data_IF_629538105765
#
_entry.id   IF_629538105765
#
_cell.length_a   1.000
_cell.length_b   1.000
_cell.length_c   1.000
_cell.angle_alpha   90.00
_cell.angle_beta   90.00
_cell.angle_gamma   90.00
#
_symmetry.space_group_name_H-M   'P 1'
#
loop_
_entity.id
_entity.type
_entity.pdbx_description
1 polymer ?
#
# COMPACT_ATOMS: atom_id res chain seq x y z
N UNK A 1 18.15 22.08 7.02
CA UNK A 1 18.99 20.92 8.01
C UNK A 1 17.84 19.95 7.60
N UNK A 2 17.59 18.83 7.09
CA UNK A 2 16.78 17.83 7.04
C UNK A 2 16.43 16.95 8.26
N UNK A 3 15.11 16.54 8.22
CA UNK A 3 14.76 16.17 9.09
C UNK A 3 15.34 14.17 9.30
N UNK A 4 16.01 14.44 10.93
CA UNK A 4 17.09 13.35 11.45
C UNK A 4 16.35 11.32 11.53
N UNK A 5 14.84 11.84 11.34
CA UNK A 5 14.12 10.71 11.52
C UNK A 5 14.15 10.34 9.53
N UNK A 6 14.00 11.20 8.98
CA UNK A 6 14.27 11.12 7.23
C UNK A 6 15.74 10.42 6.66
N UNK A 7 16.72 11.10 7.15
CA UNK A 7 17.98 11.09 7.02
C UNK A 7 18.57 9.86 7.54
N UNK A 8 18.14 8.99 8.63
CA UNK A 8 18.20 7.79 9.37
C UNK A 8 17.89 6.63 8.36
N UNK A 9 16.99 7.01 7.51
CA UNK A 9 16.24 5.81 6.69
C UNK A 9 17.03 4.78 5.63
N UNK A 10 17.04 3.56 5.23
CA UNK A 10 17.24 3.31 4.15
C UNK A 10 16.74 3.39 2.75
N UNK A 11 17.59 3.83 2.03
CA UNK A 11 16.35 4.69 0.32
C UNK A 11 16.21 2.73 0.03
N UNK A 12 14.84 2.89 -1.03
CA UNK A 12 14.01 2.29 -1.05
C UNK A 12 15.09 1.29 -2.14
N UNK A 13 14.63 -0.10 -2.06
CA UNK A 13 15.76 -1.03 -3.06
C UNK A 13 15.57 -1.01 -4.34
N UNK A 14 14.04 -0.40 -4.91
CA UNK A 14 13.50 -0.14 -6.50
C UNK A 14 14.56 0.30 -7.33
N UNK A 15 15.20 1.69 -6.83
CA UNK A 15 15.94 1.95 -7.49
C UNK A 15 17.47 1.41 -7.80
N UNK A 16 17.55 0.58 -6.67
CA UNK A 16 19.04 -0.63 -6.95
C UNK A 16 19.19 -1.45 -7.88
N UNK A 17 17.96 -2.09 -7.78
CA UNK A 17 17.05 -3.24 -8.55
C UNK A 17 17.29 -3.02 -9.80
N UNK A 18 17.03 -1.47 -10.15
CA UNK A 18 16.29 -1.22 -11.17
C UNK A 18 17.80 -1.05 -12.36
N UNK A 19 18.66 0.03 -11.39
CA UNK A 19 20.17 0.21 -11.84
C UNK A 19 20.96 -1.47 -12.49
N UNK A 20 20.66 -2.55 -11.54
CA UNK A 20 21.44 -3.57 -11.93
C UNK A 20 20.94 -4.10 -13.13
N UNK A 21 19.00 -4.25 -13.35
CA UNK A 21 18.30 -4.52 -14.79
C UNK A 21 18.90 -3.82 -15.93
N UNK A 22 19.00 -2.25 -15.77
CA UNK A 22 19.82 -1.13 -16.31
C UNK A 22 21.14 -1.76 -17.56
N UNK A 23 21.94 -2.50 -15.97
CA UNK A 23 23.47 -2.59 -16.72
C UNK A 23 23.85 -3.85 -16.73
N UNK A 24 23.02 -4.84 -16.71
CA UNK A 24 22.59 -6.69 -16.84
C UNK A 24 22.80 -6.93 -18.81
N UNK A 25 24.12 -7.70 -19.10
CA UNK A 25 24.54 -7.55 -20.16
C UNK A 25 23.42 -8.91 -21.29
N UNK A 26 22.46 -9.26 -20.43
CA UNK A 26 22.39 -10.98 -21.27
C UNK A 26 22.87 -11.89 -21.49
N UNK A 27 23.71 -11.75 -21.07
CA UNK A 27 25.08 -13.40 -21.04
C UNK A 27 25.09 -14.07 -20.72
N UNK A 28 23.68 -14.22 -19.53
CA UNK A 28 22.92 -15.53 -19.30
C UNK A 28 21.45 -15.63 -19.53
N UNK A 29 20.87 -15.24 -20.57
CA UNK A 29 19.72 -15.14 -20.78
C UNK A 29 19.31 -14.09 -20.52
N UNK A 30 17.53 -14.16 -21.45
CA UNK A 30 16.23 -13.28 -21.20
C UNK A 30 16.33 -12.47 -19.53
N UNK A 31 15.88 -11.53 -19.14
CA UNK A 31 15.75 -11.05 -17.80
C UNK A 31 14.04 -11.02 -17.46
N UNK A 32 14.32 -12.09 -16.43
CA UNK A 32 12.71 -11.86 -15.63
C UNK A 32 12.44 -10.83 -14.55
N UNK A 33 12.00 -10.34 -14.69
CA UNK A 33 11.75 -9.11 -13.93
C UNK A 33 10.69 -9.17 -13.00
N UNK A 34 11.32 -9.22 -11.72
CA UNK A 34 10.42 -9.69 -10.66
C UNK A 34 10.79 -8.43 -9.26
N UNK A 35 11.01 -7.61 -9.95
CA UNK A 35 11.33 -6.07 -8.57
C UNK A 35 10.04 -5.27 -8.71
N UNK A 36 8.70 -5.72 -9.02
CA UNK A 36 7.60 -5.46 -8.54
C UNK A 36 6.39 -5.95 -8.94
N UNK A 37 6.18 -6.16 -8.14
CA UNK A 37 4.24 -7.12 -8.33
C UNK A 37 3.56 -5.91 -9.05
N UNK A 38 4.13 -6.15 -10.07
CA UNK A 38 2.58 -5.45 -11.83
C UNK A 38 2.37 -6.56 -12.28
N UNK A 39 0.82 -6.82 -12.05
CA UNK A 39 0.63 -7.45 -13.22
C UNK A 39 0.36 -6.99 -14.52
N UNK A 40 1.17 -8.31 -15.05
CA UNK A 40 1.70 -8.27 -17.05
C UNK A 40 0.29 -8.51 -17.74
N UNK A 41 -1.09 -8.44 -16.97
CA UNK A 41 -2.07 -8.36 -18.18
C UNK A 41 -2.86 -6.79 -17.84
N UNK A 42 -3.91 -6.80 -19.27
CA UNK A 42 -4.92 -5.80 -18.95
C UNK A 42 -5.83 -5.88 -17.79
N UNK A 43 -5.81 -4.53 -17.42
CA UNK A 43 -7.37 -4.18 -16.37
C UNK A 43 -8.50 -5.06 -17.32
N UNK A 44 -9.79 -5.61 -16.91
CA UNK A 44 -11.02 -6.56 -17.06
C UNK A 44 -11.34 -4.88 -18.29
N UNK A 45 -12.02 -5.06 -19.55
CA UNK A 45 -13.02 -4.13 -20.24
C UNK A 45 -13.97 -2.94 -19.48
N UNK A 46 -14.63 -4.10 -18.49
CA UNK A 46 -15.91 -3.30 -17.82
C UNK A 46 -15.46 -2.28 -17.08
N UNK A 47 -13.92 -3.03 -16.17
CA UNK A 47 -13.45 -1.82 -15.37
C UNK A 47 -12.80 -0.28 -16.19
N UNK A 48 -11.97 -0.86 -17.14
CA UNK A 48 -11.79 0.56 -17.89
C UNK A 48 -12.81 1.28 -18.08
N UNK A 49 -14.41 0.55 -18.86
CA UNK A 49 -15.23 1.49 -19.46
C UNK A 49 -15.81 1.99 -17.70
N UNK A 50 -15.94 1.33 -16.76
CA UNK A 50 -16.89 2.32 -15.37
C UNK A 50 -15.52 3.49 -15.22
N UNK A 51 -14.41 3.15 -15.17
CA UNK A 51 -13.65 4.29 -14.71
C UNK A 51 -13.72 5.44 -15.65
N UNK A 52 -13.81 5.31 -16.98
CA UNK A 52 -14.36 6.48 -18.01
C UNK A 52 -15.35 7.07 -17.87
N UNK A 53 -16.04 6.31 -17.26
CA UNK A 53 -17.53 6.84 -17.09
C UNK A 53 -17.68 7.70 -16.13
N UNK A 54 -17.05 7.29 -14.85
CA UNK A 54 -16.79 7.80 -13.34
C UNK A 54 -15.80 9.17 -13.98
N UNK A 55 -14.85 9.12 -14.42
CA UNK A 55 -13.84 10.47 -14.91
C UNK A 55 -14.90 11.29 -15.66
N UNK A 56 -15.98 10.98 -16.14
CA UNK A 56 -16.22 12.16 -16.99
C UNK A 56 -17.44 12.44 -16.47
N UNK A 57 -18.25 12.23 -15.24
CA UNK A 57 -19.19 12.76 -14.71
C UNK A 57 -18.40 13.91 -13.33
N UNK A 58 -18.72 15.04 -14.30
CA UNK A 58 -18.25 15.90 -13.31
C UNK A 58 -18.63 16.10 -11.16
N UNK A 59 -20.13 15.01 -11.26
CA UNK A 59 -20.00 15.17 -10.01
C UNK A 59 -19.37 14.56 -9.00
N UNK A 60 -18.39 13.32 -9.54
CA UNK A 60 -17.52 12.22 -9.26
C UNK A 60 -16.19 12.94 -8.83
N UNK A 61 -15.84 14.41 -8.79
CA UNK A 61 -14.92 15.12 -9.15
C UNK A 61 -15.19 16.27 -7.77
N UNK A 62 -15.88 15.75 -6.86
CA UNK A 62 -16.22 16.71 -5.57
C UNK A 62 -15.61 15.96 -4.31
N UNK A 63 -15.34 16.89 -3.51
CA UNK A 63 -14.72 17.00 -2.23
C UNK A 63 -15.95 15.56 -1.54
N UNK A 64 -15.66 14.55 -0.97
CA UNK A 64 -16.76 13.70 -0.80
C UNK A 64 -16.46 13.35 1.05
N UNK A 65 -17.33 12.14 1.55
CA UNK A 65 -17.08 12.29 2.91
C UNK A 65 -15.61 11.64 3.44
N UNK A 66 -14.94 11.75 4.35
CA UNK A 66 -13.69 11.64 5.08
C UNK A 66 -13.55 10.31 5.09
N UNK A 67 -14.35 9.33 5.31
CA UNK A 67 -14.12 8.03 5.04
C UNK A 67 -14.25 7.72 4.17
N UNK A 68 -14.85 7.87 3.12
CA UNK A 68 -15.22 7.49 1.88
C UNK A 68 -16.22 7.43 1.47
N UNK A 69 -16.68 7.46 0.14
CA UNK A 69 -18.44 7.01 -0.55
C UNK A 69 -19.10 6.15 -0.16
N UNK A 70 -20.08 6.49 0.74
CA UNK A 70 -20.87 5.18 1.24
C UNK A 70 -21.43 3.86 0.72
N UNK A 71 -21.63 4.41 -0.65
CA UNK A 71 -21.93 3.06 -1.82
C UNK A 71 -21.12 2.48 -1.70
N UNK A 72 -19.55 2.77 -2.08
CA UNK A 72 -18.30 2.12 -1.69
C UNK A 72 -18.02 1.44 -0.72
N UNK A 73 -18.06 2.23 0.60
CA UNK A 73 -17.80 1.25 2.23
C UNK A 73 -18.85 0.13 2.15
N UNK A 74 -20.42 0.73 1.48
CA UNK A 74 -21.27 -1.06 1.96
C UNK A 74 -21.17 -2.09 0.98
N UNK A 75 -20.56 -1.21 -0.43
CA UNK A 75 -20.44 -2.31 -1.49
C UNK A 75 -18.93 -3.30 -0.34
N UNK A 76 -18.01 -2.63 -0.06
CA UNK A 76 -17.15 -3.21 0.23
C UNK A 76 -16.85 -4.34 1.53
N UNK A 77 -17.87 -3.58 2.29
CA UNK A 77 -18.18 -3.80 3.85
C UNK A 77 -18.87 -5.39 3.56
N UNK A 78 -19.69 -5.99 2.70
CA UNK A 78 -20.67 -6.94 2.05
C UNK A 78 -19.40 -8.25 1.77
N UNK A 79 -18.74 -7.32 0.67
CA UNK A 79 -17.61 -8.44 -0.08
C UNK A 79 -16.92 -9.02 1.11
N UNK A 80 -16.26 -7.67 2.40
CA UNK A 80 -15.71 -8.87 3.38
C UNK A 80 -16.22 -9.47 4.01
N UNK A 81 -17.49 -9.15 4.56
CA UNK A 81 -18.15 -10.13 5.18
C UNK A 81 -18.31 -11.18 4.54
N UNK A 82 -18.58 -11.76 3.36
CA UNK A 82 -19.00 -12.71 2.44
C UNK A 82 -17.16 -13.23 2.22
N UNK A 83 -16.30 -12.87 2.16
CA UNK A 83 -15.13 -13.30 2.03
C UNK A 83 -14.55 -14.17 3.75
N UNK A 84 -15.14 -13.25 4.09
CA UNK A 84 -14.23 -13.59 5.71
C UNK A 84 -15.39 -14.45 7.00
N UNK A 85 -16.38 -14.53 6.24
CA UNK A 85 -17.64 -15.27 6.97
C UNK A 85 -17.30 -14.40 8.48
N UNK A 86 -18.46 -12.97 8.33
CA UNK A 86 -18.00 -12.18 9.68
C UNK A 86 -18.94 -11.01 9.23
N UNK A 87 -19.29 -10.34 9.93
CA UNK A 87 -20.44 -9.22 10.35
C UNK A 87 -19.60 -8.16 10.14
N UNK A 88 -19.34 -7.03 8.94
CA UNK A 88 -18.18 -6.16 8.88
C UNK A 88 -19.53 -5.13 8.50
N UNK A 89 -19.67 -3.97 8.95
CA UNK A 89 -20.68 -3.00 8.78
C UNK A 89 -19.72 -2.25 7.57
N UNK A 90 -20.35 -0.66 7.29
CA UNK A 90 -20.22 0.28 6.68
C UNK A 90 -19.05 0.82 7.27
N UNK A 91 -19.59 1.38 8.32
CA UNK A 91 -19.06 2.08 9.40
C UNK A 91 -17.68 1.77 10.26
N UNK A 92 -17.91 0.39 10.00
CA UNK A 92 -16.13 -0.20 9.98
C UNK A 92 -14.97 0.12 9.14
N UNK A 93 -15.54 0.56 7.84
CA UNK A 93 -14.74 0.50 6.48
C UNK A 93 -14.08 2.18 6.18
N UNK A 94 -13.04 2.37 5.89
CA UNK A 94 -12.43 3.67 5.78
C UNK A 94 -11.76 3.46 4.54
N UNK A 95 -12.11 4.03 3.37
CA UNK A 95 -11.34 4.34 2.07
C UNK A 95 -10.47 5.29 1.95
N UNK A 96 -8.95 4.93 1.42
CA UNK A 96 -7.48 5.35 2.06
C UNK A 96 -7.14 5.47 0.23
N UNK A 97 -6.23 6.40 -0.20
CA UNK A 97 -5.07 6.28 -1.32
C UNK A 97 -4.54 5.21 -1.08
N UNK A 98 -4.91 3.94 -1.26
CA UNK A 98 -3.92 3.07 -1.06
C UNK A 98 -3.59 2.35 -0.02
N UNK A 99 -3.02 0.95 -0.01
CA UNK A 99 -2.30 0.85 1.57
C UNK A 99 -1.82 1.15 2.08
N UNK A 100 -0.58 1.90 1.75
CA UNK A 100 0.56 2.63 2.27
C UNK A 100 -0.10 3.71 3.13
N UNK A 101 -1.17 4.48 2.44
CA UNK A 101 -1.88 5.39 3.27
C UNK A 101 -2.63 4.43 4.55
N UNK A 102 -3.53 3.39 3.77
CA UNK A 102 -3.76 2.61 5.22
C UNK A 102 -2.92 2.46 6.05
N UNK A 103 -2.35 1.35 6.07
CA UNK A 103 -0.76 1.43 7.07
C UNK A 103 -0.83 2.80 7.74
N UNK A 104 -0.14 3.73 7.11
CA UNK A 104 0.27 4.84 8.05
C UNK A 104 -1.12 5.94 9.03
N UNK A 105 -2.12 5.73 8.83
CA UNK A 105 -2.82 5.89 9.41
C UNK A 105 -2.89 5.21 10.10
N UNK A 106 -3.18 4.02 10.37
CA UNK A 106 -3.24 2.30 11.29
C UNK A 106 -2.08 2.89 12.18
N UNK A 107 -0.43 2.61 11.70
CA UNK A 107 0.32 3.14 12.60
C UNK A 107 0.18 4.43 13.51
N UNK A 108 -0.44 5.54 12.99
CA UNK A 108 -0.53 6.56 13.74
C UNK A 108 -1.44 6.76 14.73
N UNK A 109 -2.68 5.68 14.46
CA UNK A 109 -3.62 5.83 15.07
C UNK A 109 -3.19 4.40 17.09
N UNK A 110 -2.46 3.52 16.28
CA UNK A 110 -1.99 2.95 17.35
C UNK A 110 -0.74 3.01 17.61
N UNK A 111 0.58 3.22 17.44
CA UNK A 111 2.05 3.35 17.92
C UNK A 111 2.12 4.96 17.58
N UNK A 112 3.50 5.16 18.50
CA UNK A 112 4.03 6.62 18.63
C UNK A 112 5.51 6.47 18.72
N UNK A 113 6.00 7.80 18.99
CA UNK A 113 7.55 7.70 19.07
C UNK A 113 7.67 6.97 20.54
N UNK A 114 8.93 5.83 20.44
CA UNK A 114 9.15 5.30 21.04
C UNK A 114 8.33 3.71 21.69
N UNK A 115 7.01 3.70 20.60
CA UNK A 115 6.61 2.10 20.90
C UNK A 115 7.41 0.96 20.00
N UNK A 116 7.22 0.07 20.05
CA UNK A 116 7.49 -1.07 19.05
C UNK A 116 6.84 -2.08 18.52
N UNK A 117 6.89 -2.38 17.28
CA UNK A 117 5.27 -3.17 16.49
C UNK A 117 6.97 -4.31 15.83
N UNK A 118 6.07 -5.52 16.10
CA UNK A 118 6.59 -6.57 15.66
C UNK A 118 6.10 -7.26 14.56
N UNK A 119 7.51 -7.22 13.39
CA UNK A 119 6.89 -7.51 12.32
C UNK A 119 7.69 -9.03 11.59
N UNK A 120 6.92 -9.49 10.67
CA UNK A 120 7.69 -10.72 9.87
C UNK A 120 8.66 -10.35 8.83
N UNK A 121 9.51 -11.02 8.64
CA UNK A 121 10.83 -10.40 7.89
C UNK A 121 10.92 -11.93 6.84
N UNK A 122 11.04 -12.23 5.58
CA UNK A 122 10.72 -11.01 4.79
C UNK A 122 9.91 -9.97 5.29
N UNK A 123 9.38 -8.44 5.03
CA UNK A 123 8.97 -7.41 4.73
C UNK A 123 8.36 -6.52 3.77
N UNK A 124 7.66 -5.95 3.61
CA UNK A 124 7.75 -4.52 2.68
C UNK A 124 8.59 -3.36 3.59
N UNK A 125 9.20 -3.11 2.21
CA UNK A 125 9.94 -2.26 3.29
C UNK A 125 9.59 -0.88 3.20
N UNK A 126 8.63 -0.02 2.26
CA UNK A 126 7.80 0.70 3.04
C UNK A 126 6.94 0.73 4.49
N UNK A 127 6.78 -0.21 4.82
CA UNK A 127 6.62 -0.59 6.36
C UNK A 127 7.65 0.22 7.26
N UNK A 128 8.09 -0.55 6.73
CA UNK A 128 9.77 -0.14 8.17
C UNK A 128 10.12 1.49 7.65
N UNK A 129 9.89 2.02 6.26
CA UNK A 129 10.21 3.56 6.65
C UNK A 129 9.05 4.23 7.30
N UNK A 130 7.69 4.09 7.18
CA UNK A 130 7.19 4.48 7.52
C UNK A 130 6.75 4.37 8.91
N UNK A 131 7.23 3.22 9.89
CA UNK A 131 7.66 3.11 11.32
C UNK A 131 8.75 3.73 11.69
N UNK A 132 9.45 3.66 10.72
CA UNK A 132 10.67 4.81 11.01
C UNK A 132 10.95 6.45 10.96
N UNK A 133 9.90 6.68 10.28
CA UNK A 133 9.59 8.29 10.37
C UNK A 133 8.48 8.70 11.22
N UNK A 134 7.83 7.64 12.11
CA UNK A 134 6.66 7.94 13.39
C UNK A 134 7.75 7.77 14.14
N UNK A 135 9.16 7.33 14.64
CA UNK A 135 10.00 6.98 15.68
C UNK A 135 9.81 5.66 16.12
N UNK A 136 9.16 4.90 15.75
CA UNK A 136 8.47 3.46 16.38
C UNK A 136 9.62 2.55 15.97
N UNK A 137 9.90 1.57 16.70
CA UNK A 137 10.82 0.86 16.60
C UNK A 137 10.10 -0.18 16.24
N UNK A 138 11.29 -1.57 15.53
CA UNK A 138 10.52 -2.60 14.51
C UNK A 138 11.45 -3.90 15.22
N UNK A 139 10.87 -5.17 16.13
CA UNK A 139 11.04 -6.39 16.08
C UNK A 139 10.86 -6.85 14.72
N UNK A 140 11.61 -7.69 14.49
CA UNK A 140 11.40 -8.12 13.77
C UNK A 140 11.48 -10.92 13.79
N UNK A 141 10.51 -11.07 13.51
CA UNK A 141 10.54 -12.47 13.13
C UNK A 141 10.94 -12.99 12.01
N UNK A 142 11.75 -13.91 11.78
CA UNK A 142 12.08 -14.47 10.72
C UNK A 142 10.95 -15.70 9.92
N UNK A 143 10.68 -15.82 8.80
CA UNK A 143 9.76 -16.84 8.58
C UNK A 143 10.44 -18.03 7.38
N UNK A 144 10.33 -19.02 7.72
CA UNK A 144 11.02 -19.93 7.59
C UNK A 144 9.93 -20.08 6.02
#
# INVERSE_FOLDING_TARGET
MFNPAVTKLNAPPVSVVLNWKASYDQSRGEVFDMSQAVPGYTAHADMLAALAEAAANPELARYGPVEGDMPLRKSYARHLSDFYQASIAADNIQITSGCNQAFVATALAVAGQGDRVLMTRPCYFNHESALGMLGVGIDYVDCD
#
